data_IF_543553598905
#
_entry.id   IF_543553598905
#
_cell.length_a   1.000
_cell.length_b   1.000
_cell.length_c   1.000
_cell.angle_alpha   90.00
_cell.angle_beta   90.00
_cell.angle_gamma   90.00
#
_symmetry.space_group_name_H-M   'P 1'
#
loop_
_entity.id
_entity.type
_entity.pdbx_description
1 polymer ?
#
# COMPACT_ATOMS: atom_id res chain seq x y z
N UNK A 1 14.27 20.71 -7.09
CA UNK A 1 14.44 18.92 -6.53
C UNK A 1 15.28 18.94 -7.49
N UNK A 2 15.18 18.89 -8.80
CA UNK A 2 16.89 18.20 -9.32
C UNK A 2 17.83 18.40 -8.79
N UNK A 3 18.44 19.62 -8.64
CA UNK A 3 19.50 20.12 -7.97
C UNK A 3 19.58 19.96 -6.45
N UNK A 4 18.61 19.26 -5.84
CA UNK A 4 18.88 19.22 -4.20
C UNK A 4 19.01 17.71 -3.78
N UNK A 5 18.90 16.82 -4.98
CA UNK A 5 19.36 15.36 -5.07
C UNK A 5 18.30 14.41 -3.76
N UNK A 6 17.03 15.59 -3.48
CA UNK A 6 16.00 15.12 -2.55
C UNK A 6 15.17 14.16 -3.74
N UNK A 7 14.27 13.18 -2.80
CA UNK A 7 13.47 12.29 -3.59
C UNK A 7 11.82 13.32 -3.92
N UNK A 8 11.64 13.30 -5.29
CA UNK A 8 9.97 13.50 -5.77
C UNK A 8 9.42 13.33 -4.50
N UNK A 9 7.83 13.58 -4.20
CA UNK A 9 6.63 13.02 -3.35
C UNK A 9 5.86 12.85 -4.80
N UNK A 10 4.97 11.75 -4.79
CA UNK A 10 4.20 11.44 -5.50
C UNK A 10 3.06 10.96 -5.33
N UNK A 11 2.22 10.74 -5.60
CA UNK A 11 0.96 11.03 -4.42
C UNK A 11 -0.50 10.23 -5.95
N UNK A 12 -0.41 8.87 -5.83
CA UNK A 12 -1.48 8.22 -6.88
C UNK A 12 -2.93 9.10 -6.96
N UNK A 13 -3.48 9.45 -5.92
CA UNK A 13 -4.58 10.19 -5.72
C UNK A 13 -4.56 11.58 -7.08
N UNK A 14 -3.54 11.94 -7.35
CA UNK A 14 -3.54 13.24 -8.02
C UNK A 14 -3.27 12.86 -9.15
N UNK A 15 -2.92 11.20 -9.85
CA UNK A 15 -2.99 10.77 -11.18
C UNK A 15 -3.99 10.45 -12.07
N UNK A 16 -5.38 10.64 -10.89
CA UNK A 16 -6.41 10.49 -11.77
C UNK A 16 -8.15 11.58 -11.73
N UNK A 17 -7.31 12.60 -11.67
CA UNK A 17 -8.29 14.22 -11.63
C UNK A 17 -8.16 14.50 -13.08
N UNK A 18 -9.81 14.14 -13.90
CA UNK A 18 -10.26 14.25 -14.89
C UNK A 18 -9.86 15.54 -15.77
N UNK A 19 -9.29 16.08 -15.16
CA UNK A 19 -8.89 17.89 -16.17
C UNK A 19 -7.32 17.28 -16.88
N UNK A 20 -6.68 15.79 -16.73
CA UNK A 20 -5.84 15.88 -16.90
C UNK A 20 -5.35 14.75 -17.73
N UNK A 21 -6.29 14.40 -18.90
CA UNK A 21 -6.25 13.18 -19.29
C UNK A 21 -5.29 13.46 -20.57
N UNK A 22 -4.11 12.78 -20.67
CA UNK A 22 -3.34 12.62 -21.88
C UNK A 22 -1.99 12.30 -21.39
N UNK A 23 -2.04 11.36 -19.93
CA UNK A 23 -0.34 10.44 -19.79
C UNK A 23 0.80 11.14 -20.07
N UNK A 24 0.85 12.44 -19.82
CA UNK A 24 1.79 13.67 -18.92
C UNK A 24 1.84 13.75 -17.39
N UNK A 25 0.34 13.66 -16.71
CA UNK A 25 0.71 13.97 -15.62
C UNK A 25 1.65 13.06 -14.82
N UNK A 26 2.55 14.10 -14.12
CA UNK A 26 3.37 13.47 -13.44
C UNK A 26 3.50 12.72 -12.07
N UNK A 27 2.02 12.34 -11.74
CA UNK A 27 2.00 11.39 -10.73
C UNK A 27 1.53 10.26 -11.60
N UNK A 28 1.18 10.08 -12.41
CA UNK A 28 1.20 8.69 -13.15
C UNK A 28 2.62 7.51 -13.11
N UNK A 29 2.37 6.34 -12.83
CA UNK A 29 3.27 5.58 -12.55
C UNK A 29 4.08 5.31 -13.56
N UNK A 30 4.26 5.22 -14.71
CA UNK A 30 4.98 5.38 -15.99
C UNK A 30 5.33 6.53 -16.26
N UNK A 31 5.30 7.78 -15.41
CA UNK A 31 5.70 8.85 -15.59
C UNK A 31 7.11 9.45 -14.58
N UNK A 32 7.36 8.22 -13.40
CA UNK A 32 7.90 8.49 -12.27
C UNK A 32 9.56 7.94 -12.60
N UNK A 33 10.61 8.57 -12.14
CA UNK A 33 12.00 8.25 -11.57
C UNK A 33 12.35 7.44 -10.67
N UNK A 34 13.34 6.71 -10.70
CA UNK A 34 13.74 6.11 -9.33
C UNK A 34 13.77 6.75 -7.97
N UNK A 35 14.16 7.79 -8.00
CA UNK A 35 14.92 8.78 -6.84
C UNK A 35 13.02 9.32 -6.64
N UNK A 36 11.85 8.93 -6.32
CA UNK A 36 10.93 9.78 -5.56
C UNK A 36 10.31 8.51 -4.68
N UNK A 37 9.16 8.95 -3.91
CA UNK A 37 8.76 8.12 -2.56
C UNK A 37 7.26 8.53 -3.31
N UNK A 38 6.57 7.29 -3.95
CA UNK A 38 5.14 7.16 -4.07
C UNK A 38 4.28 7.04 -2.91
N UNK A 39 3.12 7.53 -2.71
CA UNK A 39 2.43 7.06 -1.62
C UNK A 39 0.85 7.04 -2.61
N UNK A 40 0.00 5.91 -2.12
CA UNK A 40 -1.50 5.86 -2.74
C UNK A 40 -2.37 7.23 -1.72
N UNK A 41 -2.08 7.34 -0.88
CA UNK A 41 -2.48 9.08 -0.61
C UNK A 41 -1.90 9.23 0.83
N UNK A 42 -1.52 10.81 1.34
CA UNK A 42 -1.03 11.17 2.62
C UNK A 42 -2.14 11.14 3.52
N UNK A 43 -1.51 11.82 4.88
CA UNK A 43 -2.39 12.05 6.33
C UNK A 43 -3.27 12.96 5.64
N UNK A 44 -3.58 13.75 4.69
CA UNK A 44 -4.67 15.20 5.05
C UNK A 44 -5.14 14.40 3.54
N UNK A 45 -5.01 13.03 2.61
CA UNK A 45 -5.71 12.54 1.53
C UNK A 45 -6.88 11.94 1.78
N UNK A 46 -8.18 11.56 1.33
CA UNK A 46 -8.85 10.45 1.93
C UNK A 46 -8.15 9.02 1.94
N UNK A 47 -9.07 7.85 2.25
CA UNK A 47 -8.94 6.55 2.30
C UNK A 47 -8.38 6.42 0.60
N UNK A 48 -7.95 5.48 0.47
CA UNK A 48 -7.92 5.12 -1.44
C UNK A 48 -9.26 4.12 -1.42
N UNK A 49 -10.12 3.57 -0.63
CA UNK A 49 -11.02 2.70 -0.90
C UNK A 49 -12.35 4.08 -0.64
N UNK A 50 -12.27 5.11 0.14
CA UNK A 50 -12.95 6.06 0.53
C UNK A 50 -12.96 7.41 -0.84
N UNK A 51 -11.54 7.68 -1.07
CA UNK A 51 -11.30 8.18 -2.65
C UNK A 51 -12.17 7.41 -3.29
N UNK A 52 -11.68 6.14 -3.73
CA UNK A 52 -12.33 5.78 -4.95
C UNK A 52 -13.75 5.60 -5.15
N UNK A 53 -14.46 5.30 -3.92
CA UNK A 53 -15.74 5.31 -4.02
C UNK A 53 -16.42 6.64 -4.75
N UNK A 54 -15.53 8.02 -4.12
CA UNK A 54 -16.48 9.38 -5.08
C UNK A 54 -15.84 9.78 -5.98
N UNK A 55 -14.99 8.79 -6.96
CA UNK A 55 -14.66 9.05 -7.77
C UNK A 55 -15.80 9.15 -9.01
N UNK A 56 -15.53 10.24 -10.03
CA UNK A 56 -16.58 10.23 -11.26
C UNK A 56 -16.74 9.50 -12.08
N UNK A 57 -17.64 8.39 -12.84
CA UNK A 57 -17.83 7.46 -13.63
C UNK A 57 -16.87 7.74 -14.38
N UNK A 58 -16.16 8.50 -15.19
CA UNK A 58 -15.10 8.82 -15.72
C UNK A 58 -13.42 8.78 -15.28
N UNK A 59 -13.61 8.71 -14.04
CA UNK A 59 -12.51 8.92 -13.29
C UNK A 59 -11.96 7.52 -12.75
N UNK A 60 -12.89 6.65 -12.61
CA UNK A 60 -13.32 5.40 -12.53
C UNK A 60 -12.52 4.62 -13.57
N UNK A 61 -13.47 4.68 -15.05
CA UNK A 61 -13.25 3.96 -16.11
C UNK A 61 -11.96 4.51 -16.52
N UNK A 62 -11.35 5.49 -16.60
CA UNK A 62 -9.90 5.65 -16.26
C UNK A 62 -8.89 5.07 -15.99
N UNK A 63 -9.36 5.47 -14.48
CA UNK A 63 -8.17 4.07 -13.53
C UNK A 63 -8.39 3.10 -13.73
N UNK A 64 -9.52 2.32 -14.24
CA UNK A 64 -9.42 0.95 -14.76
C UNK A 64 -8.71 0.39 -15.96
N UNK A 65 -9.39 1.19 -17.08
CA UNK A 65 -8.03 1.55 -18.23
C UNK A 65 -6.77 1.20 -18.19
N UNK A 66 -6.24 2.57 -17.04
CA UNK A 66 -5.22 2.59 -17.04
C UNK A 66 -4.32 1.47 -16.65
N UNK A 67 -5.05 0.36 -15.36
CA UNK A 67 -4.88 -0.96 -15.30
C UNK A 67 -5.22 -1.61 -15.50
N UNK A 68 -5.92 -2.42 -16.89
CA UNK A 68 -6.55 -2.81 -17.41
C UNK A 68 -7.76 -4.25 -16.45
N UNK A 69 -8.02 -3.68 -15.33
CA UNK A 69 -8.60 -4.04 -14.66
C UNK A 69 -10.37 -3.85 -14.42
N UNK A 70 -10.66 -4.41 -15.59
CA UNK A 70 -12.23 -4.31 -15.53
C UNK A 70 -12.90 -5.54 -14.74
N UNK A 71 -12.28 -6.53 -13.80
CA UNK A 71 -13.23 -7.71 -13.14
C UNK A 71 -13.24 -7.30 -11.41
N UNK A 72 -12.15 -6.36 -11.69
CA UNK A 72 -11.92 -6.48 -9.56
C UNK A 72 -13.54 -5.51 -9.23
N UNK A 73 -14.22 -5.96 -8.19
CA UNK A 73 -14.99 -5.42 -7.16
C UNK A 73 -14.45 -4.34 -6.78
N UNK A 74 -15.74 -3.55 -7.07
CA UNK A 74 -15.53 -1.91 -6.32
C UNK A 74 -14.46 -2.02 -5.26
N UNK A 75 -15.91 -3.24 -4.35
CA UNK A 75 -15.26 -2.89 -2.69
C UNK A 75 -14.17 -2.92 -2.47
N UNK A 76 -13.55 -3.70 -3.12
CA UNK A 76 -11.87 -4.29 -3.14
C UNK A 76 -11.03 -4.10 -4.19
N UNK A 77 -11.01 -3.05 -4.99
CA UNK A 77 -10.33 -2.49 -5.96
C UNK A 77 -9.35 -1.79 -5.12
N UNK A 78 -9.63 -1.24 -3.92
CA UNK A 78 -8.37 -0.28 -3.41
C UNK A 78 -6.76 -1.40 -3.44
N UNK A 79 -7.04 -2.75 -3.69
CA UNK A 79 -6.32 -3.59 -3.97
C UNK A 79 -4.96 -3.36 -5.06
N UNK A 80 -6.04 -3.19 -6.20
CA UNK A 80 -5.56 -2.98 -7.14
C UNK A 80 -4.55 -1.61 -7.63
N UNK A 81 -5.47 -0.73 -6.45
CA UNK A 81 -4.26 1.05 -6.46
C UNK A 81 -3.15 0.54 -5.63
N UNK A 82 -3.53 -0.07 -4.79
CA UNK A 82 -1.76 -0.27 -3.59
C UNK A 82 -1.11 -1.36 -4.64
N UNK A 83 -1.28 -2.31 -5.35
CA UNK A 83 -0.69 -2.49 -6.16
C UNK A 83 0.06 -1.81 -7.20
N UNK A 84 -0.31 -1.25 -7.42
CA UNK A 84 0.13 -0.40 -8.66
C UNK A 84 1.25 0.92 -8.31
N UNK A 85 0.60 1.25 -6.87
CA UNK A 85 1.65 1.89 -6.38
C UNK A 85 3.50 1.01 -5.77
N UNK A 86 2.30 -0.43 -5.48
CA UNK A 86 4.21 -1.35 -5.51
C UNK A 86 4.60 -1.86 -6.41
N UNK A 87 4.07 -1.62 -7.39
CA UNK A 87 4.62 -1.72 -9.01
C UNK A 87 5.51 -0.91 -9.65
N UNK A 88 5.46 0.66 -9.14
CA UNK A 88 6.10 1.55 -9.49
C UNK A 88 7.43 1.46 -9.63
N UNK A 89 8.19 2.57 -10.57
CA UNK A 89 9.87 2.37 -10.16
C UNK A 89 10.27 3.05 -8.88
N UNK A 90 9.34 3.87 -8.43
CA UNK A 90 10.11 4.66 -6.95
C UNK A 90 10.46 3.55 -6.14
N UNK A 91 12.02 4.28 -5.41
CA UNK A 91 12.42 3.96 -4.60
C UNK A 91 12.11 2.95 -3.60
N UNK A 92 10.93 4.41 -3.18
CA UNK A 92 10.27 4.33 -2.16
C UNK A 92 8.52 4.00 -1.74
N UNK A 93 7.88 2.88 -1.85
CA UNK A 93 6.54 2.88 -1.26
C UNK A 93 5.90 2.87 -0.35
N UNK A 94 5.15 4.11 0.15
CA UNK A 94 4.02 4.25 1.84
C UNK A 94 2.45 4.06 1.54
N UNK A 95 2.23 3.03 1.75
CA UNK A 95 0.89 3.12 1.91
C UNK A 95 0.28 3.25 3.38
N UNK A 96 -0.59 3.87 3.66
CA UNK A 96 -1.51 4.04 4.71
C UNK A 96 -1.68 2.46 4.97
N UNK A 97 -1.95 2.32 6.61
CA UNK A 97 -2.37 1.44 7.02
C UNK A 97 -3.74 1.11 6.70
N UNK A 98 -4.60 1.91 6.80
CA UNK A 98 -6.04 2.63 6.19
C UNK A 98 -6.12 1.63 4.72
N UNK A 99 -5.24 2.62 3.89
CA UNK A 99 -5.41 1.64 2.44
C UNK A 99 -4.87 0.11 2.60
N UNK A 100 -4.52 -0.31 3.17
CA UNK A 100 -3.66 -1.72 3.02
C UNK A 100 -5.01 -2.95 3.98
N UNK A 101 -5.63 -2.01 4.58
CA UNK A 101 -7.11 -2.62 5.04
C UNK A 101 -7.91 -2.37 4.58
N UNK A 102 -8.23 -1.66 3.83
CA UNK A 102 -9.38 -1.46 2.51
C UNK A 102 -9.89 -0.54 3.36
N UNK A 103 -9.65 0.01 4.36
CA UNK A 103 -10.87 1.12 5.09
C UNK A 103 -11.39 2.37 4.29
N UNK A 104 -12.79 2.61 4.90
CA UNK A 104 -13.44 3.75 4.13
C UNK A 104 -12.93 5.37 4.93
N UNK A 105 -13.33 6.42 4.49
CA UNK A 105 -13.86 7.83 5.31
C UNK A 105 -13.13 7.78 6.42
N UNK A 106 -14.14 7.31 6.89
CA UNK A 106 -14.53 6.93 8.54
C UNK A 106 -12.79 6.62 9.24
N UNK A 107 -12.12 5.75 8.51
CA UNK A 107 -10.59 5.58 9.16
C UNK A 107 -9.80 7.38 8.27
N UNK A 108 -10.33 8.07 7.78
CA UNK A 108 -9.87 8.93 7.34
C UNK A 108 -8.61 9.83 8.55
N UNK A 109 -7.19 9.73 8.71
CA UNK A 109 -6.74 11.17 9.43
C UNK A 109 -6.55 12.51 9.87
N UNK A 110 -6.73 13.10 8.64
CA UNK A 110 -6.85 14.08 8.56
C UNK A 110 -7.66 14.56 7.70
N UNK A 111 -8.78 15.82 7.93
CA UNK A 111 -9.31 16.57 6.69
C UNK A 111 -8.95 18.24 7.13
N UNK A 112 -7.57 18.35 6.07
CA UNK A 112 -7.68 20.11 6.02
C UNK A 112 -8.82 20.79 5.84
N UNK A 113 -8.77 21.88 6.67
CA UNK A 113 -9.70 23.25 7.16
C UNK A 113 -10.62 22.93 8.29
N UNK A 114 -10.01 21.51 8.45
CA UNK A 114 -11.45 21.32 10.02
C UNK A 114 -10.50 20.90 11.30
N UNK A 115 -11.08 21.37 12.30
CA UNK A 115 -10.34 20.97 14.08
C UNK A 115 -10.98 19.91 14.34
N UNK A 116 -12.31 19.25 14.16
CA UNK A 116 -12.84 18.59 15.23
C UNK A 116 -12.94 16.69 15.54
N UNK A 117 -12.40 15.94 14.22
CA UNK A 117 -12.02 14.44 14.02
C UNK A 117 -10.53 14.15 14.09
N UNK A 118 -10.09 15.40 13.23
CA UNK A 118 -8.28 14.73 13.54
C UNK A 118 -7.69 14.40 13.37
N UNK A 119 -6.86 13.26 13.52
CA UNK A 119 -5.19 12.62 14.21
C UNK A 119 -6.54 11.41 15.28
N UNK A 120 -7.63 11.09 15.09
CA UNK A 120 -8.08 10.44 16.11
C UNK A 120 -8.01 9.13 15.68
N UNK A 121 -8.07 8.27 14.55
CA UNK A 121 -8.18 7.00 14.12
C UNK A 121 -7.09 6.61 14.94
N UNK A 122 -7.57 5.25 15.15
CA UNK A 122 -6.84 4.03 16.15
C UNK A 122 -7.10 2.88 15.31
N UNK A 123 -5.69 2.33 15.43
CA UNK A 123 -5.86 0.91 14.93
C UNK A 123 -6.83 -0.14 15.94
N UNK A 124 -7.99 -0.76 15.27
CA UNK A 124 -8.57 -1.37 16.08
C UNK A 124 -7.44 -3.33 16.57
N UNK A 125 -7.99 -3.52 17.75
CA UNK A 125 -7.56 -5.13 17.60
C UNK A 125 -7.94 -6.06 16.48
N UNK A 126 -7.40 -6.83 16.00
CA UNK A 126 -7.79 -8.10 15.59
C UNK A 126 -7.30 -7.95 13.76
N UNK A 127 -7.64 -6.46 13.44
CA UNK A 127 -7.40 -5.61 12.19
C UNK A 127 -6.07 -6.33 11.30
N UNK A 128 -4.83 -6.70 12.01
CA UNK A 128 -3.57 -7.10 11.82
C UNK A 128 -3.84 -9.10 11.42
N UNK A 129 -4.38 -9.35 11.03
CA UNK A 129 -4.68 -10.99 10.65
C UNK A 129 -3.12 -11.60 9.77
N UNK A 130 -3.12 -12.94 10.60
CA UNK A 130 -2.02 -13.91 10.04
C UNK A 130 -1.58 -13.35 8.07
N UNK A 131 -3.36 -13.82 8.18
CA UNK A 131 -3.62 -13.64 6.54
C UNK A 131 -3.43 -12.18 5.92
N UNK A 132 -3.68 -11.61 6.34
CA UNK A 132 -3.36 -10.00 6.10
C UNK A 132 -1.53 -9.89 5.70
N UNK A 133 -0.89 -9.99 6.74
CA UNK A 133 0.32 -10.40 6.75
C UNK A 133 1.06 -11.25 5.38
N UNK A 134 0.27 -12.27 5.22
CA UNK A 134 0.62 -13.12 4.35
C UNK A 134 0.68 -12.81 2.98
N UNK A 135 -0.78 -11.83 3.02
CA UNK A 135 -0.71 -11.11 1.72
C UNK A 135 -0.14 -9.81 0.92
N UNK A 136 -0.04 -9.32 2.05
CA UNK A 136 1.32 -7.96 2.43
C UNK A 136 2.78 -8.23 1.73
N UNK A 137 2.57 -9.60 2.56
CA UNK A 137 4.65 -10.22 2.08
C UNK A 137 4.13 -10.63 0.87
N UNK A 138 3.30 -11.93 0.39
CA UNK A 138 3.84 -11.51 -1.18
C UNK A 138 4.02 -10.66 -2.33
N UNK A 139 2.87 -9.82 -2.00
CA UNK A 139 3.05 -8.28 -2.84
C UNK A 139 4.34 -7.67 -2.65
N UNK A 140 4.70 -7.73 -1.60
CA UNK A 140 6.29 -7.51 -1.20
C UNK A 140 7.26 -7.85 -2.24
N UNK A 141 6.92 -9.05 -1.59
CA UNK A 141 7.77 -9.97 -2.55
C UNK A 141 7.97 -10.04 -4.03
N UNK A 142 6.74 -10.09 -4.68
CA UNK A 142 6.54 -9.84 -6.07
C UNK A 142 7.19 -8.70 -6.65
N UNK A 143 7.01 -7.50 -5.84
CA UNK A 143 7.41 -6.22 -6.66
C UNK A 143 9.28 -6.38 -6.07
N UNK A 144 9.53 -6.87 -5.34
CA UNK A 144 11.42 -6.87 -5.17
C UNK A 144 11.45 -6.05 -4.38
N UNK A 145 10.75 -5.21 -3.25
CA UNK A 145 10.38 -4.58 -1.67
C UNK A 145 10.80 -4.97 -0.51
N UNK A 146 11.02 -6.25 -0.71
CA UNK A 146 11.07 -7.44 0.59
C UNK A 146 12.48 -7.30 1.01
N UNK A 147 12.88 -7.27 2.71
CA UNK A 147 14.03 -7.41 2.90
C UNK A 147 14.70 -8.92 2.98
N UNK A 148 15.20 -9.48 2.10
CA UNK A 148 15.71 -10.39 1.95
C UNK A 148 16.59 -11.07 3.36
N UNK A 149 17.61 -10.31 3.72
CA UNK A 149 18.17 -10.89 4.85
C UNK A 149 16.96 -10.76 5.76
N UNK A 150 16.73 -9.87 6.18
CA UNK A 150 16.01 -10.51 7.54
C UNK A 150 14.54 -11.48 6.73
N UNK A 151 14.75 -11.75 6.15
CA UNK A 151 13.28 -12.79 6.17
C UNK A 151 14.10 -14.16 6.02
N UNK A 152 15.47 -14.28 5.60
CA UNK A 152 16.27 -15.26 5.83
C UNK A 152 16.22 -15.53 7.48
N UNK A 153 17.11 -14.44 8.11
CA UNK A 153 17.04 -14.45 9.31
C UNK A 153 16.16 -14.96 9.96
N UNK A 154 14.74 -14.61 9.89
CA UNK A 154 13.47 -14.70 10.30
C UNK A 154 12.98 -16.51 10.24
N UNK A 155 13.38 -17.23 9.05
CA UNK A 155 13.59 -17.91 8.50
C UNK A 155 14.44 -19.37 9.38
N UNK A 156 15.59 -19.01 9.50
CA UNK A 156 16.33 -19.36 10.17
C UNK A 156 16.29 -19.67 11.91
N UNK A 157 15.80 -18.57 12.53
CA UNK A 157 15.51 -18.71 13.89
C UNK A 157 14.04 -19.36 13.86
N UNK A 158 13.16 -19.65 13.02
CA UNK A 158 11.89 -20.21 13.19
C UNK A 158 12.18 -21.87 13.11
N UNK A 159 13.33 -22.58 11.67
CA UNK A 159 13.90 -24.02 11.93
C UNK A 159 14.44 -23.77 13.17
N UNK A 160 15.65 -23.45 13.81
CA UNK A 160 16.10 -23.60 14.92
C UNK A 160 15.61 -23.69 16.34
N UNK A 161 14.02 -22.80 16.34
CA UNK A 161 13.15 -23.36 17.42
C UNK A 161 12.71 -24.74 17.03
N UNK A 162 12.42 -24.93 16.18
CA UNK A 162 10.91 -26.36 15.57
C UNK A 162 12.29 -26.89 15.82
N UNK A 163 13.55 -27.22 15.68
CA UNK A 163 14.51 -28.37 16.03
C UNK A 163 14.71 -28.78 17.57
N UNK A 164 14.70 -27.31 18.49
CA UNK A 164 14.78 -27.42 19.65
C UNK A 164 13.28 -28.56 19.91
N UNK A 165 12.28 -27.28 19.72
CA UNK A 165 10.66 -28.25 20.07
C UNK A 165 11.14 -29.99 20.05
N UNK A 166 11.34 -30.33 19.25
CA UNK A 166 11.57 -32.35 18.73
C UNK A 166 12.87 -32.43 19.38
N UNK A 167 13.69 -31.94 19.62
CA UNK A 167 14.59 -32.64 20.89
C UNK A 167 14.16 -32.62 22.14
N UNK A 168 13.43 -31.65 22.67
CA UNK A 168 12.60 -31.66 23.83
C UNK A 168 11.74 -32.50 23.87
N UNK A 169 11.04 -32.81 22.57
CA UNK A 169 9.95 -34.01 23.22
C UNK A 169 10.58 -35.42 22.89
N UNK A 170 11.49 -35.41 22.07
CA UNK A 170 12.10 -37.33 21.87
C UNK A 170 12.73 -37.52 23.26
N UNK A 171 13.58 -36.44 24.58
CA UNK A 171 14.15 -36.55 25.50
C UNK A 171 12.97 -36.89 26.77
N UNK A 172 11.67 -36.37 26.33
CA UNK A 172 10.87 -36.43 27.56
C UNK A 172 9.76 -37.72 27.25
N UNK A 173 9.89 -38.60 26.57
CA UNK A 173 9.64 -40.02 25.80
C UNK A 173 10.97 -41.20 26.47
N UNK A 174 11.70 -40.81 27.04
CA UNK A 174 12.55 -42.05 27.52
C UNK A 174 13.01 -41.56 28.69
#
# INVERSE_FOLDING_TARGET
VRDSGYPNMKVIQFAFEAADIGGSNEYLPHNYINNCVVYTGTHDNETIAGWYKGLKKKEKQLLREYLDDYHTEDAVFYRSINRMAMASVADTCILPLQDVLGLDNSARMNQPSTVKTNWRWRLLPGLLTKELGKEVLAVTKRFGRANWDALNALEEKRKSKRQAEKTKVSKNDK
#
